data_IF_576988293876
#
_entry.id   IF_576988293876
#
_cell.length_a   1.000
_cell.length_b   1.000
_cell.length_c   1.000
_cell.angle_alpha   90.00
_cell.angle_beta   90.00
_cell.angle_gamma   90.00
#
_symmetry.space_group_name_H-M   'P 1'
#
loop_
_entity.id
_entity.type
_entity.pdbx_description
1 polymer ?
#
# COMPACT_ATOMS: atom_id res chain seq x y z
N UNK A 1 0.15 -10.05 -14.92
CA UNK A 1 0.63 -11.35 -14.15
C UNK A 1 0.53 -10.77 -12.84
N UNK A 2 -0.28 -10.92 -11.90
CA UNK A 2 -0.60 -10.80 -10.57
C UNK A 2 0.50 -11.02 -9.80
N UNK A 3 0.95 -10.06 -8.64
CA UNK A 3 2.15 -10.06 -7.62
C UNK A 3 1.79 -11.09 -6.69
N UNK A 4 2.04 -12.18 -6.18
CA UNK A 4 1.72 -13.16 -4.94
C UNK A 4 1.70 -12.00 -3.42
N UNK A 5 0.85 -12.76 -3.00
CA UNK A 5 0.85 -11.56 -1.36
C UNK A 5 1.74 -12.31 -0.56
N UNK A 6 2.63 -11.86 -0.02
CA UNK A 6 4.14 -12.64 0.23
C UNK A 6 4.07 -11.75 1.84
N UNK A 7 3.75 -12.98 3.27
CA UNK A 7 3.16 -13.46 4.25
C UNK A 7 4.36 -11.96 5.02
N UNK A 8 4.42 -10.86 5.81
CA UNK A 8 5.16 -10.38 6.58
C UNK A 8 6.08 -9.26 5.41
N UNK A 9 5.30 -9.12 4.57
CA UNK A 9 5.78 -8.02 3.61
C UNK A 9 4.76 -7.23 3.25
N UNK A 10 3.72 -8.14 2.74
CA UNK A 10 2.67 -6.66 2.32
C UNK A 10 1.58 -7.47 3.60
N UNK A 11 0.36 -6.03 3.31
CA UNK A 11 -0.43 -5.81 4.07
C UNK A 11 -2.02 -5.80 3.01
N UNK A 12 -2.65 -6.50 3.90
CA UNK A 12 -4.40 -6.09 3.39
C UNK A 12 -4.75 -4.56 3.90
N UNK A 13 -5.38 -3.37 3.01
CA UNK A 13 -5.85 -2.25 3.20
C UNK A 13 -7.05 -2.50 2.27
N UNK A 14 -7.94 -1.75 3.49
CA UNK A 14 -9.68 -1.23 2.95
C UNK A 14 -9.76 -0.23 2.62
N UNK A 15 -10.37 0.63 1.46
CA UNK A 15 -10.40 2.06 1.09
C UNK A 15 -11.60 2.03 0.82
N UNK A 16 -12.52 3.41 1.74
CA UNK A 16 -13.85 3.32 0.96
C UNK A 16 -13.79 4.54 0.40
N UNK A 17 -13.99 5.10 -0.58
CA UNK A 17 -14.13 6.08 -1.68
C UNK A 17 -15.42 6.01 -2.42
N UNK A 18 -16.50 7.16 -2.08
CA UNK A 18 -17.45 7.89 -3.23
C UNK A 18 -18.25 6.51 -2.96
N UNK A 19 -18.70 6.27 -1.62
CA UNK A 19 -19.51 4.83 -1.83
C UNK A 19 -18.74 3.40 -2.05
N UNK A 20 -17.93 3.44 -2.83
CA UNK A 20 -16.95 2.44 -3.25
C UNK A 20 -16.09 1.67 -2.14
N UNK A 21 -15.90 0.43 -1.97
CA UNK A 21 -14.90 0.17 -0.85
C UNK A 21 -14.37 -1.06 -2.03
N UNK A 22 -12.85 -0.95 -1.73
CA UNK A 22 -11.67 -1.72 -2.63
C UNK A 22 -10.88 -2.04 -2.03
N UNK A 23 -10.01 -3.80 -1.95
CA UNK A 23 -9.41 -4.25 -0.96
C UNK A 23 -7.89 -4.24 -1.93
N UNK A 24 -7.14 -3.55 -1.54
CA UNK A 24 -5.51 -3.68 -1.73
C UNK A 24 -4.57 -5.13 -0.94
N UNK A 25 -3.57 -5.12 -1.55
CA UNK A 25 -2.65 -6.18 -1.13
C UNK A 25 -1.46 -5.62 -1.38
N UNK A 26 -0.45 -4.79 -0.27
CA UNK A 26 0.10 -4.23 -1.09
C UNK A 26 1.74 -3.70 0.50
N UNK A 27 3.17 -3.48 -0.03
CA UNK A 27 3.68 -2.95 0.92
C UNK A 27 2.96 -2.23 1.91
N UNK A 28 3.27 -2.58 3.36
CA UNK A 28 2.96 -1.04 4.66
C UNK A 28 3.38 0.21 4.28
N UNK A 29 4.59 0.00 3.51
CA UNK A 29 4.91 1.87 3.18
C UNK A 29 4.69 2.42 2.33
N UNK A 30 3.70 2.31 1.45
CA UNK A 30 3.03 2.71 0.58
C UNK A 30 1.30 3.36 0.92
N UNK A 31 0.83 3.02 2.54
CA UNK A 31 -0.11 3.23 3.55
C UNK A 31 0.32 4.56 4.41
N UNK A 32 1.57 4.73 4.05
CA UNK A 32 2.15 6.17 5.16
C UNK A 32 1.54 7.03 4.58
N UNK A 33 0.69 7.78 4.81
CA UNK A 33 -0.49 9.03 4.62
C UNK A 33 0.63 10.27 4.13
N UNK A 34 1.21 10.63 5.06
CA UNK A 34 2.38 11.52 4.85
C UNK A 34 3.77 11.32 5.04
N UNK A 35 4.23 10.36 3.85
CA UNK A 35 5.65 10.08 4.01
C UNK A 35 6.82 11.34 3.79
N UNK A 36 6.47 12.47 3.56
CA UNK A 36 7.23 13.37 4.10
C UNK A 36 7.41 13.56 5.44
N UNK A 37 6.57 13.35 6.26
CA UNK A 37 6.64 13.37 7.79
C UNK A 37 7.70 12.31 8.43
N UNK A 38 6.75 11.35 7.81
CA UNK A 38 8.16 10.27 7.73
C UNK A 38 9.23 10.11 8.23
N UNK A 39 9.51 10.80 6.46
CA UNK A 39 11.07 10.67 6.50
C UNK A 39 12.14 11.79 7.56
N UNK A 40 11.40 12.48 7.30
CA UNK A 40 12.21 13.99 8.15
C UNK A 40 12.24 13.13 9.61
N UNK A 41 11.52 12.34 10.28
CA UNK A 41 11.47 11.81 11.62
C UNK A 41 12.54 10.99 11.41
N UNK A 42 13.38 10.01 10.70
CA UNK A 42 14.23 9.40 10.51
C UNK A 42 15.34 10.10 9.87
N UNK A 43 15.37 11.29 9.08
CA UNK A 43 16.17 12.42 8.72
C UNK A 43 17.00 12.71 10.15
N UNK A 44 15.64 13.32 10.99
CA UNK A 44 16.52 14.22 12.41
C UNK A 44 16.68 13.43 13.27
N UNK A 45 16.61 11.92 13.42
CA UNK A 45 17.33 11.14 14.23
C UNK A 45 18.45 10.74 13.48
N UNK A 46 19.02 11.06 12.55
CA UNK A 46 19.80 11.14 12.00
C UNK A 46 20.40 9.77 11.14
N UNK A 47 19.11 9.08 10.85
CA UNK A 47 19.07 8.02 9.21
C UNK A 47 19.53 8.13 8.54
N UNK A 48 19.75 7.84 7.22
CA UNK A 48 19.40 8.14 6.11
C UNK A 48 18.28 7.83 5.34
N UNK A 49 17.94 8.22 4.71
CA UNK A 49 16.23 7.78 4.23
C UNK A 49 16.39 7.79 2.21
N UNK A 50 16.06 7.10 1.54
CA UNK A 50 15.99 7.27 0.34
C UNK A 50 15.34 8.72 -0.50
N UNK A 51 16.01 8.82 -1.55
CA UNK A 51 15.73 10.50 -2.43
C UNK A 51 14.31 10.41 -2.50
N UNK A 52 13.58 11.00 -2.59
CA UNK A 52 12.58 11.83 -3.16
C UNK A 52 11.35 10.31 -2.53
N UNK A 53 10.06 10.29 -3.53
CA UNK A 53 8.96 9.06 -3.25
C UNK A 53 8.74 8.03 -4.04
N UNK A 54 10.37 7.69 -4.97
CA UNK A 54 10.03 7.02 -6.16
C UNK A 54 9.07 5.66 -5.70
N UNK A 55 9.35 4.97 -5.04
CA UNK A 55 8.28 3.60 -3.70
C UNK A 55 7.01 3.98 -3.56
N UNK A 56 6.35 5.25 -4.17
CA UNK A 56 5.16 5.63 -4.00
C UNK A 56 4.79 6.70 -4.58
N UNK A 57 5.37 6.38 -6.41
CA UNK A 57 4.56 7.24 -7.43
C UNK A 57 5.28 8.45 -7.55
N UNK A 58 6.25 9.01 -6.58
CA UNK A 58 6.70 10.76 -6.69
C UNK A 58 5.50 10.94 -5.94
N UNK A 59 4.29 10.52 -4.84
CA UNK A 59 3.70 10.78 -4.16
C UNK A 59 4.04 11.38 -2.99
N UNK A 60 4.70 12.29 -2.51
CA UNK A 60 5.08 12.67 -1.11
C UNK A 60 3.67 12.38 0.34
N UNK A 61 2.92 13.05 -0.28
CA UNK A 61 1.26 13.38 0.71
C UNK A 61 0.04 12.59 0.03
N UNK A 62 -0.32 11.88 0.22
CA UNK A 62 -1.83 11.35 0.30
C UNK A 62 -2.72 11.84 0.88
N UNK A 63 -3.84 12.90 -0.09
CA UNK A 63 -4.52 13.57 0.63
C UNK A 63 -5.63 13.99 -0.44
N UNK A 64 -6.91 14.18 -0.27
CA UNK A 64 -8.09 14.53 -1.26
C UNK A 64 -7.62 15.11 -2.44
N UNK A 65 -6.97 15.77 -2.58
CA UNK A 65 -6.14 16.26 -4.02
C UNK A 65 -5.22 14.90 -4.72
N UNK A 66 -4.38 14.33 -3.95
CA UNK A 66 -3.33 13.42 -4.59
C UNK A 66 -4.01 12.05 -4.71
N UNK A 67 -5.33 11.63 -3.76
CA UNK A 67 -5.82 10.62 -3.54
C UNK A 67 -6.03 9.95 -4.56
N UNK A 68 -6.77 10.51 -5.73
CA UNK A 68 -7.14 9.54 -7.13
C UNK A 68 -6.10 9.48 -8.20
N UNK A 69 -5.05 9.96 -7.97
CA UNK A 69 -3.49 9.60 -8.79
C UNK A 69 -2.98 8.77 -7.86
N UNK A 70 -3.22 8.37 -6.59
CA UNK A 70 -2.38 7.25 -5.86
C UNK A 70 -3.08 6.04 -5.90
N UNK A 71 -4.35 6.12 -6.11
CA UNK A 71 -5.72 4.66 -6.36
C UNK A 71 -5.47 4.58 -7.75
N UNK A 72 -4.70 5.13 -8.46
CA UNK A 72 -4.87 5.03 -9.93
C UNK A 72 -3.38 4.67 -10.03
N UNK A 73 -2.76 4.63 -9.40
CA UNK A 73 -1.04 3.96 -9.58
C UNK A 73 -1.05 2.84 -8.57
N UNK A 74 -2.06 2.25 -7.78
CA UNK A 74 -2.29 1.50 -6.27
C UNK A 74 -3.47 0.24 -7.65
N UNK A 75 -3.95 0.75 -9.06
CA UNK A 75 -4.58 -0.57 -9.55
C UNK A 75 -3.76 -1.68 -9.43
N UNK A 76 -2.97 -1.84 -10.03
CA UNK A 76 -2.39 -3.36 -9.46
C UNK A 76 -2.08 -4.23 -8.84
N UNK A 77 -1.97 -3.20 -7.31
CA UNK A 77 -2.49 -3.90 -6.25
C UNK A 77 -3.76 -4.24 -5.91
N UNK A 78 -4.79 -3.89 -6.67
CA UNK A 78 -6.67 -4.26 -6.51
C UNK A 78 -6.57 -5.68 -5.88
N UNK A 79 -7.59 -6.33 -5.25
CA UNK A 79 -7.73 -7.75 -5.11
C UNK A 79 -9.13 -7.87 -4.74
N UNK A 80 -9.40 -8.18 -5.43
CA UNK A 80 -11.25 -8.75 -5.05
C UNK A 80 -11.22 -9.71 -3.80
N UNK A 81 -12.08 -9.43 -3.39
CA UNK A 81 -12.88 -10.44 -2.27
C UNK A 81 -12.89 -11.63 -2.02
N UNK A 82 -12.96 -12.43 -3.38
CA UNK A 82 -13.20 -13.48 -4.16
C UNK A 82 -11.58 -14.36 -3.95
N UNK A 83 -10.49 -13.37 -4.99
CA UNK A 83 -9.36 -13.61 -4.65
C UNK A 83 -8.79 -13.61 -3.17
N UNK A 84 -8.87 -12.76 -2.62
CA UNK A 84 -8.44 -12.67 -0.97
C UNK A 84 -8.77 -14.28 -0.27
N UNK A 85 -10.30 -14.36 -0.05
CA UNK A 85 -10.38 -15.67 0.47
C UNK A 85 -9.98 -16.63 -0.06
N UNK A 86 -9.64 -16.91 -1.13
CA UNK A 86 -9.04 -18.01 -2.14
C UNK A 86 -7.60 -17.98 -1.29
N UNK A 87 -6.60 -16.72 -1.57
CA UNK A 87 -5.67 -17.17 -1.18
C UNK A 87 -5.10 -17.08 0.34
N UNK A 88 -6.10 -16.57 1.22
CA UNK A 88 -6.12 -17.15 2.96
C UNK A 88 -6.79 -18.72 3.52
N UNK A 89 -7.46 -18.83 2.53
CA UNK A 89 -7.93 -20.51 2.25
C UNK A 89 -6.05 -21.54 2.30
N UNK A 90 -5.57 -21.09 0.96
CA UNK A 90 -4.79 -21.89 0.63
C UNK A 90 -3.12 -22.16 1.74
N UNK A 91 -3.46 -20.77 2.23
CA UNK A 91 -2.30 -20.73 3.55
C UNK A 91 -2.49 -21.60 4.95
N UNK A 92 -4.21 -21.61 4.70
CA UNK A 92 -4.06 -22.44 6.05
C UNK A 92 -4.42 -23.96 5.72
N UNK A 93 -4.17 -24.20 4.45
CA UNK A 93 -3.97 -25.91 4.33
C UNK A 93 -2.68 -26.33 3.52
N UNK A 94 -1.11 -25.25 4.06
CA UNK A 94 -0.36 -25.49 4.04
C UNK A 94 0.59 -26.22 5.16
N UNK A 95 -0.07 -26.11 6.57
CA UNK A 95 0.70 -26.16 7.81
C UNK A 95 0.05 -27.40 8.44
#
# INVERSE_FOLDING_TARGET
MYREIEYGRDIIVGVLRSSSFNWYASEKERWVLDQVKWKAFFENAGFATPHGFADRFGIGIVNEESLDQFLSCMQPDLITTGELRARLKASDQSD
#
